data_IF_407763600854
#
_entry.id   IF_407763600854
#
_cell.length_a   1.000
_cell.length_b   1.000
_cell.length_c   1.000
_cell.angle_alpha   90.00
_cell.angle_beta   90.00
_cell.angle_gamma   90.00
#
_symmetry.space_group_name_H-M   'P 1'
#
loop_
_entity.id
_entity.type
_entity.pdbx_description
1 polymer ?
#
# COMPACT_ATOMS: atom_id res chain seq x y z
N UNK A 1 3.13 6.65 -14.48
CA UNK A 1 4.80 6.12 -14.75
C UNK A 1 4.70 7.67 -15.88
N UNK A 2 5.95 8.21 -15.42
CA UNK A 2 6.04 9.70 -16.03
C UNK A 2 7.12 9.42 -17.80
N UNK A 3 6.59 9.82 -18.63
CA UNK A 3 6.91 9.89 -20.11
C UNK A 3 8.34 10.12 -20.11
N UNK A 4 9.30 9.24 -20.50
CA UNK A 4 10.68 9.50 -20.32
C UNK A 4 10.87 11.06 -20.70
N UNK A 5 11.30 11.78 -19.76
CA UNK A 5 12.15 13.19 -19.97
C UNK A 5 13.05 12.36 -20.00
N UNK A 6 14.93 13.16 -20.94
CA UNK A 6 15.75 12.17 -20.96
C UNK A 6 17.06 12.87 -19.49
N UNK A 7 16.57 12.93 -18.74
CA UNK A 7 17.20 13.39 -17.91
C UNK A 7 17.90 12.24 -17.04
N UNK A 8 17.38 10.46 -17.49
CA UNK A 8 17.88 9.25 -16.79
C UNK A 8 18.23 8.52 -17.88
N UNK A 9 19.80 9.12 -18.20
CA UNK A 9 20.49 8.52 -19.68
C UNK A 9 20.94 6.75 -18.94
N UNK A 10 21.00 6.48 -17.72
CA UNK A 10 21.02 5.41 -17.45
C UNK A 10 20.12 4.31 -17.71
N UNK A 11 20.31 3.15 -18.56
CA UNK A 11 19.69 2.26 -18.70
C UNK A 11 19.06 1.29 -17.57
N UNK A 12 20.49 0.87 -16.67
CA UNK A 12 20.08 0.42 -15.26
C UNK A 12 18.99 0.75 -14.71
N UNK A 13 19.00 1.89 -14.23
CA UNK A 13 17.40 2.98 -13.44
C UNK A 13 16.62 2.53 -14.24
N UNK A 14 16.74 2.28 -16.00
CA UNK A 14 15.19 2.25 -16.37
C UNK A 14 14.74 0.74 -16.35
N UNK A 15 15.87 0.06 -16.59
CA UNK A 15 15.81 -1.55 -16.08
C UNK A 15 15.04 -1.77 -14.87
N UNK A 16 15.43 -1.42 -13.91
CA UNK A 16 15.77 -1.83 -12.81
C UNK A 16 13.69 -1.00 -12.42
N UNK A 17 13.65 0.28 -12.87
CA UNK A 17 11.95 0.68 -12.58
C UNK A 17 11.03 0.26 -13.56
N UNK A 18 11.62 -0.43 -14.38
CA UNK A 18 10.82 -1.98 -14.89
C UNK A 18 10.53 -3.52 -14.50
N UNK A 19 11.51 -3.50 -14.28
CA UNK A 19 11.69 -4.78 -13.03
C UNK A 19 10.59 -5.00 -11.94
N UNK A 20 10.92 -3.64 -11.25
CA UNK A 20 9.76 -3.69 -10.55
C UNK A 20 8.34 -3.59 -10.93
N UNK A 21 8.03 -2.63 -11.77
CA UNK A 21 6.39 -2.42 -12.35
C UNK A 21 6.01 -4.13 -13.01
N UNK A 22 6.77 -4.67 -13.56
CA UNK A 22 6.82 -5.94 -14.02
C UNK A 22 6.00 -7.09 -13.10
N UNK A 23 6.97 -6.76 -11.77
CA UNK A 23 6.62 -8.21 -10.85
C UNK A 23 5.42 -7.72 -10.24
N UNK A 24 5.14 -6.25 -9.87
CA UNK A 24 3.97 -5.70 -9.28
C UNK A 24 2.37 -6.26 -10.26
N UNK A 25 2.83 -5.80 -11.31
CA UNK A 25 1.83 -6.43 -12.44
C UNK A 25 1.13 -7.90 -12.44
N UNK A 26 2.47 -8.82 -12.61
CA UNK A 26 2.67 -10.18 -12.77
C UNK A 26 2.08 -11.01 -11.25
N UNK A 27 2.10 -10.16 -9.98
CA UNK A 27 1.71 -10.72 -9.31
C UNK A 27 0.43 -10.28 -8.36
N UNK A 28 -0.16 -8.46 -9.20
CA UNK A 28 -1.35 -8.58 -8.77
C UNK A 28 -2.32 -9.25 -9.09
N UNK A 29 -2.81 -10.37 -9.79
CA UNK A 29 -3.61 -11.02 -9.89
C UNK A 29 -3.88 -12.47 -8.84
N UNK A 30 -2.83 -12.66 -8.29
CA UNK A 30 -2.08 -13.65 -7.49
C UNK A 30 -3.09 -12.81 -6.28
N UNK A 31 -2.16 -11.55 -5.71
CA UNK A 31 -2.73 -10.71 -4.62
C UNK A 31 -4.05 -10.18 -4.35
N UNK A 32 -4.74 -10.17 -5.57
CA UNK A 32 -6.21 -10.07 -5.32
C UNK A 32 -7.15 -11.26 -5.15
N UNK A 33 -6.38 -12.32 -5.56
CA UNK A 33 -6.95 -13.39 -4.52
C UNK A 33 -7.01 -13.76 -3.21
N UNK A 34 -5.66 -13.26 -2.44
CA UNK A 34 -5.10 -13.13 -1.56
C UNK A 34 -5.45 -12.42 -0.44
N UNK A 35 -5.59 -11.45 -1.16
CA UNK A 35 -5.45 -9.86 -0.37
C UNK A 35 -6.92 -9.00 -1.06
N UNK A 36 -7.88 -9.58 -0.59
CA UNK A 36 -9.32 -8.21 -0.47
C UNK A 36 -9.13 -7.08 -0.80
N UNK A 37 -9.09 -5.65 -1.65
CA UNK A 37 -8.67 -4.67 -1.29
C UNK A 37 -7.67 -4.06 -1.76
N UNK A 38 -6.26 -5.31 -2.22
CA UNK A 38 -5.28 -4.66 -2.51
C UNK A 38 -5.16 -4.17 -3.97
N UNK A 39 -6.32 -4.45 -4.54
CA UNK A 39 -6.58 -3.26 -6.24
C UNK A 39 -6.56 -1.44 -5.38
N UNK A 40 -6.78 -1.65 -4.26
CA UNK A 40 -6.75 0.15 -4.45
C UNK A 40 -4.96 0.31 -3.88
N UNK A 41 -4.08 -0.50 -4.16
CA UNK A 41 -2.93 0.14 -3.36
C UNK A 41 -2.10 0.80 -4.62
N UNK A 42 -2.08 1.71 -4.30
CA UNK A 42 -0.89 2.75 -5.12
C UNK A 42 0.53 2.81 -4.07
N UNK A 43 1.31 1.61 -5.98
CA UNK A 43 2.88 1.84 -5.68
C UNK A 43 3.31 2.62 -6.48
N UNK A 44 4.48 3.63 -6.23
CA UNK A 44 5.02 4.76 -7.08
C UNK A 44 6.40 4.47 -7.56
N UNK A 45 6.67 4.13 -8.25
CA UNK A 45 7.75 3.84 -8.88
C UNK A 45 8.41 5.29 -10.03
N UNK A 46 9.28 6.48 -9.33
CA UNK A 46 9.45 7.35 -10.28
C UNK A 46 11.10 7.09 -10.64
N UNK A 47 11.50 7.32 -11.82
CA UNK A 47 12.48 7.27 -12.30
C UNK A 47 13.51 8.59 -12.66
N UNK A 48 12.96 9.66 -11.77
CA UNK A 48 13.72 10.84 -11.67
C UNK A 48 13.45 11.77 -10.25
N UNK A 49 14.21 11.72 -9.66
CA UNK A 49 13.93 13.28 -8.56
C UNK A 49 12.61 14.54 -8.63
N UNK A 50 13.18 14.74 -10.10
CA UNK A 50 11.99 16.07 -10.43
C UNK A 50 10.36 16.21 -10.41
N UNK A 51 9.78 14.47 -10.40
CA UNK A 51 8.69 14.54 -10.15
C UNK A 51 8.33 14.70 -8.60
N UNK A 52 8.89 14.52 -7.91
CA UNK A 52 9.14 13.90 -6.09
C UNK A 52 8.31 14.34 -5.38
N UNK A 53 7.75 15.56 -5.00
CA UNK A 53 7.03 16.00 -3.35
C UNK A 53 5.82 15.48 -4.11
N UNK A 54 5.26 15.92 -5.19
CA UNK A 54 3.59 16.35 -5.37
C UNK A 54 2.96 14.54 -5.58
N UNK A 55 3.22 13.93 -6.51
CA UNK A 55 2.78 12.49 -6.65
C UNK A 55 2.66 11.64 -5.58
N UNK A 56 4.16 11.40 -4.83
CA UNK A 56 4.37 10.69 -3.52
C UNK A 56 3.70 10.79 -2.29
N UNK A 57 3.18 12.13 -2.42
CA UNK A 57 2.18 12.10 -1.12
C UNK A 57 0.75 11.12 -1.52
N UNK A 58 0.43 10.94 -2.43
CA UNK A 58 -0.54 9.95 -2.72
C UNK A 58 -0.51 8.34 -2.93
N UNK A 59 1.33 7.72 -2.53
CA UNK A 59 0.80 6.64 -2.94
C UNK A 59 1.64 6.24 -1.28
N UNK A 60 0.61 4.80 -1.60
CA UNK A 60 1.07 3.97 -0.45
C UNK A 60 2.09 3.42 -0.01
N UNK A 61 3.22 3.49 -1.26
CA UNK A 61 4.59 3.16 -1.45
C UNK A 61 5.25 3.48 -2.13
N UNK A 62 6.27 3.90 -1.88
CA UNK A 62 7.42 4.15 -3.64
C UNK A 62 8.74 4.13 -3.26
N UNK A 63 9.71 4.63 -4.30
CA UNK A 63 10.92 4.45 -4.26
C UNK A 63 11.13 5.43 -5.48
N UNK A 64 12.29 6.60 -5.18
CA UNK A 64 13.22 7.18 -6.32
C UNK A 64 14.52 6.68 -6.41
N UNK A 65 14.38 6.76 -7.89
CA UNK A 65 15.90 6.09 -8.17
C UNK A 65 16.29 7.20 -9.09
N UNK A 66 17.52 7.30 -8.54
CA UNK A 66 18.58 7.89 -8.76
C UNK A 66 18.48 8.16 -10.32
N UNK A 67 18.93 9.30 -11.03
CA UNK A 67 19.26 9.80 -11.95
C UNK A 67 20.85 9.93 -12.21
N UNK A 68 21.20 9.85 -13.64
CA UNK A 68 22.32 9.79 -14.32
C UNK A 68 23.28 10.88 -13.02
N UNK A 69 24.31 10.45 -13.09
CA UNK A 69 25.05 11.12 -12.15
C UNK A 69 24.82 11.47 -10.44
N UNK A 70 23.66 10.99 -10.31
CA UNK A 70 23.83 11.22 -9.03
C UNK A 70 24.11 9.83 -8.00
N UNK A 71 23.97 10.12 -6.43
CA UNK A 71 24.58 8.79 -6.27
C UNK A 71 23.82 7.60 -6.11
N UNK A 72 24.47 6.72 -6.19
CA UNK A 72 23.93 5.00 -5.95
C UNK A 72 22.79 5.02 -4.81
N UNK A 73 21.99 5.58 -4.44
CA UNK A 73 20.84 6.05 -3.31
C UNK A 73 19.46 6.11 -3.65
N UNK A 74 18.50 5.08 -3.39
CA UNK A 74 17.08 5.21 -4.11
C UNK A 74 16.39 5.83 -2.53
N UNK A 75 15.77 6.54 -2.04
CA UNK A 75 15.23 6.63 -0.96
C UNK A 75 13.42 5.85 -1.36
N UNK A 76 13.41 5.20 -0.14
CA UNK A 76 11.80 5.24 -0.06
C UNK A 76 11.26 5.51 0.91
N UNK A 77 9.69 5.79 0.43
CA UNK A 77 8.75 6.20 1.22
C UNK A 77 7.62 5.57 1.15
N UNK A 78 7.25 5.63 2.36
CA UNK A 78 5.47 5.00 2.52
C UNK A 78 4.62 6.17 3.39
N UNK A 79 3.61 6.26 2.79
CA UNK A 79 2.38 7.01 3.05
C UNK A 79 2.99 8.72 3.37
N UNK A 80 4.06 8.77 2.75
CA UNK A 80 4.56 10.36 2.32
C UNK A 80 5.76 10.31 3.22
N UNK A 81 6.04 9.24 3.92
CA UNK A 81 7.31 9.61 4.82
C UNK A 81 8.22 9.03 4.46
N UNK A 82 9.52 9.38 4.31
CA UNK A 82 10.60 8.62 4.20
C UNK A 82 11.32 7.75 5.29
N UNK A 83 11.22 6.44 4.47
CA UNK A 83 11.16 5.13 5.82
C UNK A 83 12.69 4.48 5.69
N UNK A 84 13.48 4.77 4.58
CA UNK A 84 14.61 4.06 4.18
C UNK A 84 15.67 4.41 2.87
N UNK A 85 16.61 4.27 2.81
CA UNK A 85 17.22 4.91 1.42
C UNK A 85 18.03 3.25 1.14
N UNK A 86 17.31 2.60 0.09
CA UNK A 86 17.91 1.23 -0.55
C UNK A 86 19.32 2.19 -1.36
N UNK A 87 20.04 0.98 -1.55
CA UNK A 87 21.74 1.22 -2.05
C UNK A 87 22.15 0.08 -2.82
N UNK A 88 22.81 0.28 -4.24
CA UNK A 88 23.75 -1.10 -4.73
C UNK A 88 22.69 -2.16 -5.47
N UNK A 89 23.16 -2.82 -5.82
CA UNK A 89 22.16 -3.52 -6.97
C UNK A 89 21.17 -4.89 -5.87
N UNK A 90 21.12 -4.90 -5.30
CA UNK A 90 20.09 -5.19 -4.16
C UNK A 90 18.67 -5.05 -3.97
N UNK A 91 19.06 -3.42 -4.38
CA UNK A 91 17.97 -2.59 -4.60
C UNK A 91 16.67 -2.72 -4.66
N UNK A 92 16.47 -3.69 -6.29
CA UNK A 92 15.40 -3.55 -6.49
C UNK A 92 14.56 -5.38 -5.71
N UNK A 93 15.51 -5.65 -5.14
CA UNK A 93 14.93 -6.89 -4.40
C UNK A 93 14.38 -6.43 -3.43
N UNK A 94 15.18 -5.45 -2.28
CA UNK A 94 14.52 -4.94 -1.10
C UNK A 94 13.49 -4.35 -1.05
N UNK A 95 13.32 -3.46 -2.54
CA UNK A 95 11.93 -2.84 -2.42
C UNK A 95 10.86 -3.91 -3.12
N UNK A 96 11.36 -4.55 -3.53
CA UNK A 96 10.19 -5.85 -3.95
C UNK A 96 9.73 -6.51 -2.82
N UNK A 97 10.78 -7.03 -1.67
CA UNK A 97 10.47 -7.21 -0.36
C UNK A 97 9.34 -6.18 0.45
N UNK A 98 9.97 -5.18 0.78
CA UNK A 98 9.44 -4.26 1.72
C UNK A 98 7.61 -4.02 0.72
N UNK A 99 7.49 -3.98 -0.66
CA UNK A 99 6.39 -3.75 -1.18
C UNK A 99 5.39 -4.76 -0.55
N UNK A 100 5.85 -6.38 -0.51
CA UNK A 100 5.46 -7.07 0.09
C UNK A 100 4.68 -7.22 1.76
N UNK A 101 5.55 -7.03 2.28
CA UNK A 101 5.85 -6.55 3.84
C UNK A 101 4.87 -5.61 4.02
N UNK A 102 4.76 -4.59 3.16
CA UNK A 102 3.24 -3.21 3.36
C UNK A 102 1.83 -4.19 2.60
N UNK A 103 1.99 -4.68 1.70
CA UNK A 103 0.50 -5.75 1.27
C UNK A 103 0.43 -6.57 2.88
N UNK A 104 0.77 -7.15 3.11
CA UNK A 104 0.97 -8.56 4.11
C UNK A 104 0.02 -7.23 5.55
N UNK A 105 0.99 -6.83 5.77
CA UNK A 105 0.71 -5.74 7.01
C UNK A 105 -1.02 -4.80 6.68
N UNK A 106 -1.01 -4.38 5.59
CA UNK A 106 -2.18 -3.63 5.45
C UNK A 106 -3.36 -4.34 4.64
N UNK A 107 -3.15 -5.59 4.02
CA UNK A 107 -4.53 -6.48 3.67
C UNK A 107 -4.48 -7.84 4.01
N UNK A 108 -3.28 -8.32 4.28
CA UNK A 108 -3.32 -9.28 5.11
C UNK A 108 -4.09 -9.79 6.31
N UNK A 109 -4.61 -8.72 7.19
CA UNK A 109 -4.95 -8.78 8.09
C UNK A 109 -7.14 -8.80 8.39
N UNK A 110 -7.19 -7.88 6.71
CA UNK A 110 -8.50 -8.24 6.61
C UNK A 110 -9.08 -9.66 5.65
N UNK A 111 -8.08 -10.29 5.29
CA UNK A 111 -8.95 -11.50 5.00
C UNK A 111 -9.05 -12.50 5.46
N UNK A 112 -9.02 -12.25 7.18
CA UNK A 112 -9.80 -13.13 8.41
C UNK A 112 -11.07 -12.17 9.28
N UNK A 113 -11.12 -11.30 8.61
CA UNK A 113 -11.85 -10.01 9.69
C UNK A 113 -12.93 -9.41 9.41
N UNK A 114 -13.99 -9.51 8.18
CA UNK A 114 -15.09 -8.78 7.72
C UNK A 114 -16.65 -9.29 7.61
N UNK A 115 -16.20 -10.51 7.51
CA UNK A 115 -17.58 -11.71 6.99
C UNK A 115 -17.85 -12.62 8.15
N UNK A 116 -18.05 -11.98 9.08
CA UNK A 116 -18.34 -12.69 10.66
C UNK A 116 -18.70 -12.30 11.71
N UNK A 117 -20.25 -11.80 12.35
CA UNK A 117 -20.33 -11.21 13.10
C UNK A 117 -20.35 -9.82 13.29
N UNK A 118 -21.49 -9.19 13.33
CA UNK A 118 -21.90 -7.61 13.43
C UNK A 118 -22.52 -7.77 15.00
N UNK A 119 -22.22 -6.68 16.18
CA UNK A 119 -22.71 -6.61 17.24
C UNK A 119 -24.04 -5.82 17.33
N UNK A 120 -25.01 -6.75 17.49
CA UNK A 120 -26.58 -6.02 17.75
C UNK A 120 -27.43 -5.30 16.73
N UNK A 121 -28.26 -5.96 15.74
CA UNK A 121 -28.82 -5.50 15.75
C UNK A 121 -29.99 -4.67 16.71
N UNK A 122 -29.91 -3.16 16.84
CA UNK A 122 -30.66 -2.35 17.76
C UNK A 122 -31.71 -2.28 16.79
N UNK A 123 -33.12 -2.22 16.72
CA UNK A 123 -34.28 -2.33 15.97
C UNK A 123 -35.49 -2.33 16.59
N UNK A 124 -35.99 -2.00 17.69
CA UNK A 124 -37.45 -1.91 17.67
C UNK A 124 -38.17 -2.84 17.52
N UNK A 125 -39.18 -2.79 18.89
CA UNK A 125 -40.24 -3.31 19.82
C UNK A 125 -40.73 -3.35 21.56
N UNK A 126 -41.37 -2.26 21.91
CA UNK A 126 -42.84 -2.10 21.61
C UNK A 126 -43.46 -3.12 23.03
N UNK A 127 -43.62 -1.66 23.58
CA UNK A 127 -44.83 -2.01 24.47
C UNK A 127 -45.44 -3.00 25.65
N UNK A 128 -45.31 -3.21 26.82
CA UNK A 128 -46.74 -3.52 27.49
C UNK A 128 -46.41 -4.39 28.57
N UNK A 129 -46.05 -4.45 29.98
CA UNK A 129 -46.45 -5.44 30.50
C UNK A 129 -46.81 -4.16 31.76
N UNK A 130 -48.27 -4.24 31.68
CA UNK A 130 -49.29 -4.08 32.84
C UNK A 130 -48.77 -4.55 34.14
N UNK A 131 -49.33 -3.67 35.39
CA UNK A 131 -49.99 -3.85 36.17
C UNK A 131 -50.19 -4.86 37.02
N UNK A 132 -49.54 -5.41 38.43
CA UNK A 132 -49.96 -5.65 39.40
C UNK A 132 -49.69 -5.42 40.71
N UNK A 133 -50.05 -4.77 41.50
CA UNK A 133 -50.36 -4.59 42.82
C UNK A 133 -49.61 -5.83 43.68
N UNK A 134 -49.16 -5.11 45.07
CA UNK A 134 -49.57 -5.22 46.41
C UNK A 134 -48.80 -5.18 47.67
N UNK A 135 -49.54 -4.22 48.13
CA UNK A 135 -49.55 -3.86 50.08
C UNK A 135 -48.28 -3.91 50.29
N UNK A 136 -47.49 -3.08 51.23
CA UNK A 136 -48.15 -2.14 52.53
C UNK A 136 -48.07 -3.66 53.56
N UNK A 137 -46.99 -3.60 54.47
CA UNK A 137 -46.98 -3.82 55.85
C UNK A 137 -45.82 -3.78 56.60
#
# INVERSE_FOLDING_TARGET
ACPGCGRTTSTTFQELARDIQDFIRDQMPDWKRRYPGVETLNVAVMGCIVNGPGESKHADIGISLPGTGEAPAAPVFVEGKKVTTLRGPGASADFKRMVLDYIERRFGRDGLGRDGLGPDDLGQGDLGQETNRTAAE
#
